data_IF_402137366374
#
_entry.id   IF_402137366374
#
_cell.length_a   1.000
_cell.length_b   1.000
_cell.length_c   1.000
_cell.angle_alpha   90.00
_cell.angle_beta   90.00
_cell.angle_gamma   90.00
#
_symmetry.space_group_name_H-M   'P 1'
#
loop_
_entity.id
_entity.type
_entity.pdbx_description
1 polymer ?
#
# COMPACT_ATOMS: atom_id res chain seq x y z
N UNK A 1 -1.16 1.84 3.23
CA UNK A 1 -2.75 2.53 3.32
C UNK A 1 -2.49 3.63 3.86
N UNK A 2 -3.77 4.69 3.39
CA UNK A 2 -3.85 6.28 4.10
C UNK A 2 -4.22 6.31 5.25
N UNK A 3 -4.84 5.41 5.94
CA UNK A 3 -5.60 5.03 7.10
C UNK A 3 -4.05 4.75 8.24
N UNK A 4 -3.33 3.72 7.57
CA UNK A 4 -1.77 3.53 8.37
C UNK A 4 -0.78 4.82 8.45
N UNK A 5 -1.05 4.99 7.66
CA UNK A 5 -0.03 6.23 6.77
C UNK A 5 -0.75 7.45 8.00
N UNK A 6 -1.70 7.93 7.89
CA UNK A 6 -2.48 8.94 8.76
C UNK A 6 -2.29 8.66 10.44
N UNK A 7 -2.15 7.79 10.97
CA UNK A 7 -2.08 7.00 12.11
C UNK A 7 -0.18 7.34 12.53
N UNK A 8 0.28 6.83 11.74
CA UNK A 8 1.62 6.97 11.48
C UNK A 8 2.30 8.95 11.95
N UNK A 9 1.66 9.62 11.20
CA UNK A 9 1.64 11.24 10.87
C UNK A 9 1.54 11.58 12.67
N UNK A 10 -0.03 11.16 13.07
CA UNK A 10 -0.53 11.57 14.04
C UNK A 10 0.49 11.39 15.94
N UNK A 11 1.03 9.85 15.14
CA UNK A 11 2.30 9.62 16.44
C UNK A 11 3.16 10.07 16.44
N UNK A 12 3.69 10.78 15.05
CA UNK A 12 5.01 11.34 15.08
C UNK A 12 4.67 12.71 15.65
N UNK A 13 3.15 13.46 15.38
CA UNK A 13 2.67 14.95 16.00
C UNK A 13 2.96 14.80 17.39
N UNK A 14 2.76 13.93 18.06
CA UNK A 14 1.87 13.58 19.68
C UNK A 14 3.57 13.06 20.63
N UNK A 15 4.54 12.44 19.72
CA UNK A 15 5.41 11.58 20.27
C UNK A 15 6.45 12.71 20.43
N UNK A 16 7.00 12.93 21.62
CA UNK A 16 8.30 14.02 22.44
C UNK A 16 9.27 13.81 21.55
N UNK A 17 9.94 12.17 21.65
CA UNK A 17 10.80 11.54 20.53
C UNK A 17 10.93 11.83 18.99
N UNK A 18 9.75 12.36 18.62
CA UNK A 18 9.39 12.84 17.26
C UNK A 18 10.85 14.12 17.04
N UNK A 19 10.62 14.67 17.68
CA UNK A 19 11.24 15.98 17.49
C UNK A 19 12.38 16.45 16.67
N UNK A 20 12.33 16.99 15.55
CA UNK A 20 13.44 16.67 15.05
C UNK A 20 14.42 15.62 14.20
N UNK A 21 13.10 14.71 14.09
CA UNK A 21 13.46 13.15 13.42
C UNK A 21 12.63 13.15 12.45
N UNK A 22 13.20 11.97 11.53
CA UNK A 22 12.57 11.32 10.09
C UNK A 22 12.00 10.42 10.44
N UNK A 23 10.98 9.56 9.97
CA UNK A 23 10.77 8.06 10.17
C UNK A 23 10.00 8.05 8.84
N UNK A 24 9.82 6.88 8.35
CA UNK A 24 9.66 5.83 7.00
C UNK A 24 8.35 4.93 7.74
N UNK A 25 7.08 5.51 7.62
CA UNK A 25 5.83 5.29 7.50
C UNK A 25 5.40 3.69 6.18
N UNK A 26 5.25 2.26 6.47
CA UNK A 26 5.27 1.88 5.53
C UNK A 26 5.27 0.53 6.01
N UNK A 27 4.52 -0.80 5.53
CA UNK A 27 4.32 -2.29 5.46
C UNK A 27 6.00 -2.86 5.45
N UNK A 28 6.09 -3.63 5.86
CA UNK A 28 7.27 -4.65 6.49
C UNK A 28 7.42 -5.71 4.90
N UNK A 29 5.96 -5.97 4.50
CA UNK A 29 5.28 -6.67 3.40
C UNK A 29 6.03 -6.30 2.08
N UNK A 30 6.17 -7.19 1.28
CA UNK A 30 6.65 -6.92 -0.47
C UNK A 30 6.07 -7.75 -1.04
N UNK A 31 5.43 -6.90 -2.13
CA UNK A 31 4.42 -7.40 -3.07
C UNK A 31 5.14 -7.21 -4.34
N UNK A 32 5.12 -7.83 -5.29
CA UNK A 32 5.35 -7.58 -6.61
C UNK A 32 3.95 -7.21 -7.45
N UNK A 33 4.82 -6.46 -8.59
CA UNK A 33 3.37 -5.60 -9.36
C UNK A 33 2.55 -7.03 -10.11
N UNK A 34 3.04 -7.85 -10.29
CA UNK A 34 2.15 -8.79 -10.81
C UNK A 34 1.27 -9.52 -9.83
N UNK A 35 1.62 -9.96 -8.34
CA UNK A 35 1.07 -10.34 -7.45
C UNK A 35 -0.42 -9.61 -7.13
N UNK A 36 0.07 -8.30 -6.79
CA UNK A 36 -0.86 -7.23 -6.95
C UNK A 36 -1.85 -7.37 -8.07
N UNK A 37 -1.48 -7.42 -9.27
CA UNK A 37 -2.15 -7.30 -10.60
C UNK A 37 -3.03 -8.77 -10.66
N UNK A 38 -2.89 -9.40 -10.27
CA UNK A 38 -3.41 -10.86 -9.88
C UNK A 38 -4.37 -11.20 -8.88
N UNK A 39 -4.09 -10.11 -7.64
CA UNK A 39 -5.29 -10.40 -6.36
C UNK A 39 -6.09 -9.36 -6.90
N UNK A 40 -5.70 -8.03 -7.93
CA UNK A 40 -7.04 -7.23 -8.14
C UNK A 40 -8.03 -8.06 -9.43
N UNK A 41 -7.56 -8.39 -10.45
CA UNK A 41 -8.08 -9.72 -11.15
C UNK A 41 -8.78 -10.62 -10.49
N UNK A 42 -8.54 -11.00 -9.31
CA UNK A 42 -9.32 -12.20 -8.82
C UNK A 42 -10.55 -11.38 -8.02
N UNK A 43 -10.21 -10.38 -6.96
CA UNK A 43 -11.49 -9.54 -6.57
C UNK A 43 -12.51 -8.99 -7.45
N UNK A 44 -11.77 -8.45 -8.80
CA UNK A 44 -13.01 -7.66 -9.82
C UNK A 44 -14.02 -9.22 -10.71
N UNK A 45 -13.17 -10.50 -10.96
CA UNK A 45 -13.20 -11.33 -11.95
C UNK A 45 -13.67 -12.37 -11.61
N UNK A 46 -13.36 -12.38 -10.10
CA UNK A 46 -13.69 -14.03 -9.84
C UNK A 46 -12.31 -14.90 -9.64
N UNK A 47 -12.55 -16.22 -8.79
CA UNK A 47 -11.59 -16.83 -9.16
C UNK A 47 -11.47 -17.50 -10.25
N UNK A 48 -12.62 -17.82 -10.73
CA UNK A 48 -12.75 -18.59 -12.15
C UNK A 48 -12.23 -18.35 -13.36
N UNK A 49 -12.54 -17.24 -14.00
CA UNK A 49 -11.45 -16.94 -14.74
C UNK A 49 -9.95 -16.01 -14.41
N UNK A 50 -9.39 -17.24 -15.75
CA UNK A 50 -7.57 -17.25 -16.05
C UNK A 50 -7.35 -15.54 -16.06
N UNK A 51 -6.12 -15.17 -15.21
CA UNK A 51 -5.76 -13.82 -14.82
C UNK A 51 -4.62 -13.88 -16.20
N UNK A 52 -5.09 -13.23 -17.01
CA UNK A 52 -4.20 -12.35 -18.40
C UNK A 52 -3.43 -11.13 -17.98
N UNK A 53 -2.22 -11.91 -18.22
CA UNK A 53 -1.69 -9.87 -18.85
C UNK A 53 -0.27 -10.16 -19.99
N UNK A 54 -0.19 -8.60 -19.90
CA UNK A 54 1.09 -8.27 -21.17
C UNK A 54 2.14 -7.65 -20.14
N UNK A 55 3.35 -7.96 -20.17
CA UNK A 55 4.51 -7.59 -19.43
C UNK A 55 5.46 -6.80 -20.63
N UNK A 56 5.21 -5.37 -20.54
CA UNK A 56 6.21 -4.14 -21.43
C UNK A 56 7.59 -4.67 -20.64
N UNK A 57 8.70 -4.13 -21.77
CA UNK A 57 9.97 -3.84 -20.81
C UNK A 57 10.23 -2.80 -20.14
N UNK A 58 10.83 -3.35 -19.04
CA UNK A 58 11.08 -2.03 -17.86
C UNK A 58 11.47 -0.94 -18.23
N UNK A 59 11.38 0.01 -17.76
CA UNK A 59 12.07 1.57 -17.79
C UNK A 59 13.84 1.37 -17.51
N UNK A 60 14.31 2.17 -18.42
CA UNK A 60 15.83 1.70 -18.38
C UNK A 60 15.86 2.13 -17.02
N UNK A 61 15.89 3.18 -16.14
CA UNK A 61 15.62 3.19 -14.93
C UNK A 61 15.24 3.26 -13.70
N UNK A 62 14.23 2.47 -13.97
CA UNK A 62 13.38 1.92 -13.17
C UNK A 62 14.08 1.33 -11.81
N UNK A 63 13.51 1.60 -10.47
CA UNK A 63 13.68 0.74 -9.39
C UNK A 63 13.22 -0.62 -8.99
N UNK A 64 13.62 -1.45 -9.09
CA UNK A 64 13.39 -3.04 -9.32
C UNK A 64 13.07 -3.60 -7.65
N UNK A 65 13.59 -2.21 -7.04
CA UNK A 65 13.21 -3.46 -5.19
C UNK A 65 12.79 -2.13 -4.62
N UNK A 66 11.80 -1.45 -4.10
CA UNK A 66 12.13 -0.65 -2.61
C UNK A 66 11.31 -0.85 -1.79
N UNK A 67 11.88 -1.33 -0.76
CA UNK A 67 11.17 -1.46 0.64
C UNK A 67 11.96 -0.63 1.65
N UNK A 68 10.92 0.32 2.44
CA UNK A 68 11.84 0.52 3.55
C UNK A 68 12.08 0.52 4.47
N UNK A 69 13.00 0.97 5.18
CA UNK A 69 13.24 0.40 7.04
C UNK A 69 12.42 1.32 7.75
N UNK A 70 11.36 0.52 8.20
CA UNK A 70 10.38 0.96 9.15
C UNK A 70 10.57 0.55 10.73
N UNK A 71 11.95 0.46 10.98
CA UNK A 71 12.08 -0.23 12.54
C UNK A 71 11.80 1.02 13.17
N UNK A 72 12.93 2.08 12.77
CA UNK A 72 12.76 3.14 13.76
C UNK A 72 11.62 4.10 14.06
N UNK A 73 10.52 3.75 12.85
CA UNK A 73 9.03 4.40 13.60
C UNK A 73 8.59 3.04 14.25
N UNK A 74 8.37 1.81 14.32
CA UNK A 74 8.26 1.30 15.25
C UNK A 74 9.33 0.94 16.91
N UNK A 75 10.34 1.19 17.14
CA UNK A 75 10.89 1.21 18.28
C UNK A 75 10.82 2.76 18.77
N UNK A 76 10.45 3.76 17.86
CA UNK A 76 10.74 5.17 18.68
C UNK A 76 9.07 5.40 18.83
N UNK A 77 8.10 5.30 17.94
CA UNK A 77 6.58 5.56 18.35
C UNK A 77 5.89 4.52 18.48
N UNK A 78 6.35 3.26 18.73
CA UNK A 78 5.36 2.07 18.56
C UNK A 78 4.30 1.73 16.96
N UNK A 79 5.10 2.79 15.83
CA UNK A 79 3.82 2.64 14.75
C UNK A 79 4.03 1.14 13.80
N UNK A 80 3.08 0.71 14.02
CA UNK A 80 3.18 -0.57 12.64
C UNK A 80 1.95 -0.85 11.87
N UNK A 81 2.46 -0.89 10.60
CA UNK A 81 1.00 -0.97 9.27
C UNK A 81 0.56 -2.14 9.65
N UNK A 82 -1.26 -1.79 9.75
CA UNK A 82 -2.01 -3.59 10.64
C UNK A 82 -2.65 -3.59 9.37
N UNK A 83 -2.93 -2.64 8.14
CA UNK A 83 -3.69 -2.95 6.87
C UNK A 83 -3.11 -4.06 5.97
N UNK A 84 -3.38 -5.46 5.66
CA UNK A 84 -3.08 -5.91 5.13
C UNK A 84 -3.68 -5.43 3.54
N UNK A 85 -2.45 -6.04 2.13
CA UNK A 85 -2.83 -5.69 1.05
C UNK A 85 -4.31 -6.53 0.45
N UNK A 86 -4.61 -7.27 0.71
CA UNK A 86 -6.11 -7.79 1.00
C UNK A 86 -7.18 -6.81 1.38
N UNK A 87 -7.24 -6.21 2.59
CA UNK A 87 -8.36 -5.55 2.96
C UNK A 87 -7.96 -4.39 2.69
N UNK A 88 -6.77 -3.63 2.24
CA UNK A 88 -7.23 -2.22 1.59
C UNK A 88 -7.54 -2.83 0.31
N UNK A 89 -7.41 -3.78 -0.34
CA UNK A 89 -7.97 -3.55 -1.94
C UNK A 89 -9.60 -3.87 -1.36
N UNK A 90 -10.18 -4.14 -0.47
CA UNK A 90 -11.31 -5.00 -0.26
C UNK A 90 -12.41 -3.56 -0.04
N UNK A 91 -11.35 -2.62 0.50
CA UNK A 91 -12.20 -0.80 0.59
C UNK A 91 -11.88 0.08 -0.44
N UNK A 92 -10.84 -0.27 -1.19
CA UNK A 92 -10.73 0.60 -2.15
C UNK A 92 -11.13 0.17 -4.01
N UNK A 93 -11.07 -0.75 -4.09
CA UNK A 93 -11.73 -1.25 -5.33
C UNK A 93 -13.53 -0.74 -5.55
N UNK A 94 -14.31 -1.50 -4.12
CA UNK A 94 -15.75 -0.64 -4.15
C UNK A 94 -16.11 1.17 -4.62
N UNK A 95 -14.61 1.41 -3.53
CA UNK A 95 -14.93 3.05 -4.33
C UNK A 95 -14.47 3.29 -5.53
N UNK A 96 -13.41 3.22 -5.65
CA UNK A 96 -13.25 3.20 -7.20
C UNK A 96 -14.15 3.22 -8.03
N UNK A 97 -14.95 1.60 -7.62
CA UNK A 97 -15.83 1.82 -9.01
C UNK A 97 -17.31 2.65 -8.59
N UNK A 98 -18.05 3.10 -7.74
CA UNK A 98 -18.37 4.24 -6.53
C UNK A 98 -18.37 5.44 -7.63
N UNK A 99 -16.48 5.77 -7.26
CA UNK A 99 -15.91 7.00 -8.26
C UNK A 99 -16.40 7.42 -9.72
N UNK A 100 -16.32 5.85 -10.19
CA UNK A 100 -16.53 5.62 -11.90
C UNK A 100 -17.87 6.04 -12.15
N UNK A 101 -18.59 5.33 -11.19
CA UNK A 101 -19.50 5.55 -11.62
C UNK A 101 -20.54 7.05 -11.57
N UNK A 102 -20.22 7.54 -10.71
CA UNK A 102 -20.61 9.11 -10.21
C UNK A 102 -19.41 10.15 -11.32
N UNK A 103 -19.16 9.53 -12.14
CA UNK A 103 -18.13 10.37 -12.97
C UNK A 103 -16.80 11.52 -12.43
N UNK A 104 -16.68 10.73 -11.07
CA UNK A 104 -15.52 11.81 -10.18
C UNK A 104 -14.10 11.16 -10.74
N UNK A 105 -14.40 10.56 -11.19
CA UNK A 105 -12.86 10.28 -12.04
C UNK A 105 -12.91 9.21 -13.84
#
# INVERSE_FOLDING_TARGET
YGVDLAQGILLAMEHPAALNEDFNFSTVESTTVLELAELIWRKIRGPEEPFRYVSDPPFEYDVQRRVPATEKAKRVLGFEATTSLDAMLDEVIPWIEGAIKAGSI
#
